data_IF_342459142729
#
_entry.id   IF_342459142729
#
_cell.length_a   1.000
_cell.length_b   1.000
_cell.length_c   1.000
_cell.angle_alpha   90.00
_cell.angle_beta   90.00
_cell.angle_gamma   90.00
#
_symmetry.space_group_name_H-M   'P 1'
#
loop_
_entity.id
_entity.type
_entity.pdbx_description
1 polymer ?
#
# COMPACT_ATOMS: atom_id res chain seq x y z
N UNK A 1 50.87 3.99 21.96
CA UNK A 1 50.63 2.49 22.25
C UNK A 1 49.37 2.66 21.33
N UNK A 2 49.34 1.93 20.11
CA UNK A 2 48.37 2.17 18.91
C UNK A 2 47.40 1.52 19.46
N UNK A 3 46.01 2.53 19.30
CA UNK A 3 44.23 2.01 19.33
C UNK A 3 43.86 3.21 17.87
N UNK A 4 44.40 2.30 16.70
CA UNK A 4 44.01 2.87 15.32
C UNK A 4 43.18 1.47 15.15
N UNK A 5 41.93 1.65 15.07
CA UNK A 5 40.61 0.57 14.06
C UNK A 5 39.60 0.18 14.56
N UNK A 6 38.55 0.55 14.22
CA UNK A 6 38.12 0.35 13.20
C UNK A 6 36.58 1.03 12.95
N UNK A 7 36.08 1.95 12.03
CA UNK A 7 34.71 2.57 12.04
C UNK A 7 34.49 1.66 10.59
N UNK A 8 35.45 1.66 9.43
CA UNK A 8 35.30 1.08 8.12
C UNK A 8 34.56 0.19 7.80
N UNK A 9 34.96 -0.87 8.50
CA UNK A 9 34.41 -2.18 7.89
C UNK A 9 32.59 -2.25 8.25
N UNK A 10 32.33 -1.88 9.45
CA UNK A 10 31.18 -1.94 9.83
C UNK A 10 30.22 -0.71 9.10
N UNK A 11 30.51 -0.09 8.76
CA UNK A 11 29.90 1.00 7.59
C UNK A 11 29.57 0.45 6.35
N UNK A 12 30.69 -0.14 5.66
CA UNK A 12 29.89 -1.31 4.47
C UNK A 12 29.32 -2.32 4.86
N UNK A 13 29.23 -3.28 5.67
CA UNK A 13 28.67 -4.18 5.88
C UNK A 13 26.90 -3.65 5.94
N UNK A 14 26.85 -2.66 6.45
CA UNK A 14 25.38 -1.87 7.05
C UNK A 14 25.06 -1.27 5.62
N UNK A 15 25.79 -0.75 4.93
CA UNK A 15 25.08 0.31 3.60
C UNK A 15 24.87 -1.34 2.85
N UNK A 16 25.54 -2.35 2.76
CA UNK A 16 25.23 -3.34 1.66
C UNK A 16 23.75 -4.28 1.86
N UNK A 17 23.49 -4.48 2.92
CA UNK A 17 23.11 -5.10 3.63
C UNK A 17 21.28 -4.16 2.97
N UNK A 18 21.48 -2.68 3.77
CA UNK A 18 20.07 -1.63 3.04
C UNK A 18 20.15 -2.13 2.10
N UNK A 19 21.17 -1.64 0.84
CA UNK A 19 20.44 -1.48 -0.41
C UNK A 19 20.21 -2.93 -0.78
N UNK A 20 20.20 -4.11 -0.23
CA UNK A 20 19.90 -5.83 -0.50
C UNK A 20 18.51 -5.63 -0.05
N UNK A 21 18.33 -5.09 1.18
CA UNK A 21 16.84 -4.88 2.03
C UNK A 21 15.84 -4.17 0.76
N UNK A 22 16.28 -2.75 0.54
CA UNK A 22 15.48 -2.22 -0.28
C UNK A 22 15.31 -2.78 -2.05
N UNK A 23 16.46 -3.29 -2.11
CA UNK A 23 16.15 -4.15 -3.65
C UNK A 23 15.11 -5.51 -3.66
N UNK A 24 15.27 -6.07 -2.62
CA UNK A 24 14.25 -7.26 -2.45
C UNK A 24 12.90 -7.09 -1.76
N UNK A 25 12.55 -5.68 -1.10
CA UNK A 25 11.47 -5.04 -1.05
C UNK A 25 10.84 -4.31 -2.19
N UNK A 26 11.24 -3.57 -3.17
CA UNK A 26 10.80 -2.90 -4.32
C UNK A 26 10.87 -4.12 -5.71
N UNK A 27 11.74 -5.36 -5.78
CA UNK A 27 11.25 -6.49 -6.30
C UNK A 27 10.31 -7.63 -6.21
N UNK A 28 10.05 -7.72 -4.78
CA UNK A 28 9.01 -8.50 -4.31
C UNK A 28 7.77 -7.49 -4.69
N UNK A 29 7.88 -6.00 -3.92
CA UNK A 29 6.30 -5.66 -4.69
C UNK A 29 5.78 -5.27 -5.48
N UNK A 30 7.34 -5.32 -7.08
CA UNK A 30 6.21 -4.86 -8.08
C UNK A 30 5.40 -6.24 -8.83
N UNK A 31 6.61 -7.47 -7.81
CA UNK A 31 5.51 -8.79 -8.72
C UNK A 31 4.69 -8.99 -7.79
N UNK A 32 4.04 -8.70 -6.50
CA UNK A 32 2.38 -8.18 -5.72
C UNK A 32 1.51 -7.66 -6.12
N UNK A 33 1.83 -6.58 -6.81
CA UNK A 33 1.45 -5.63 -7.50
C UNK A 33 1.13 -6.47 -9.05
N UNK A 34 1.89 -6.42 -9.37
CA UNK A 34 1.49 -7.21 -10.53
C UNK A 34 0.35 -8.75 -10.55
N UNK A 35 1.05 -9.12 -9.41
CA UNK A 35 -0.05 -10.74 -9.48
C UNK A 35 -0.85 -9.79 -8.95
N UNK A 36 -1.71 -9.06 -8.20
CA UNK A 36 -2.12 -8.11 -7.84
C UNK A 36 -3.57 -7.83 -8.64
N UNK A 37 -2.62 -7.02 -9.36
CA UNK A 37 -3.91 -6.63 -10.91
C UNK A 37 -4.18 -7.28 -11.61
N UNK A 38 -3.23 -8.90 -11.55
CA UNK A 38 -3.56 -10.23 -12.57
C UNK A 38 -5.05 -10.78 -11.85
N UNK A 39 -4.85 -11.02 -10.60
CA UNK A 39 -5.98 -11.32 -9.65
C UNK A 39 -7.66 -10.42 -10.14
N UNK A 40 -7.29 -8.74 -9.86
CA UNK A 40 -8.23 -8.39 -10.10
C UNK A 40 -8.87 -8.05 -11.22
N UNK A 41 -8.04 -8.47 -12.77
CA UNK A 41 -8.40 -8.50 -13.63
C UNK A 41 -8.96 -9.78 -13.47
N UNK A 42 -9.00 -11.63 -12.99
CA UNK A 42 -9.50 -12.55 -13.10
C UNK A 42 -10.90 -12.21 -12.48
N UNK A 43 -11.00 -11.54 -11.20
CA UNK A 43 -12.09 -11.25 -10.52
C UNK A 43 -13.30 -10.72 -11.35
N UNK A 44 -12.94 -9.51 -12.19
CA UNK A 44 -13.79 -8.86 -13.44
C UNK A 44 -14.02 -9.90 -14.18
N UNK A 45 -13.23 -10.76 -15.01
CA UNK A 45 -13.51 -11.69 -16.13
C UNK A 45 -14.28 -12.75 -15.58
N UNK A 46 -14.42 -13.26 -14.74
CA UNK A 46 -15.36 -14.23 -13.78
C UNK A 46 -16.62 -13.31 -13.23
N UNK A 47 -16.67 -12.32 -13.36
CA UNK A 47 -17.77 -11.10 -12.56
C UNK A 47 -18.29 -11.26 -11.02
N UNK A 48 -17.10 -11.88 -10.37
CA UNK A 48 -17.06 -12.02 -8.46
C UNK A 48 -17.89 -10.99 -8.09
N UNK A 49 -18.74 -11.48 -7.35
CA UNK A 49 -19.33 -10.61 -6.47
C UNK A 49 -18.46 -10.06 -5.37
N UNK A 50 -18.76 -8.92 -5.14
CA UNK A 50 -17.87 -8.51 -4.00
C UNK A 50 -18.27 -9.47 -2.32
N UNK A 51 -17.19 -9.78 -1.73
CA UNK A 51 -17.60 -10.58 -1.14
C UNK A 51 -18.21 -10.04 0.00
N UNK A 52 -18.83 -8.39 0.82
CA UNK A 52 -18.71 -7.87 1.72
C UNK A 52 -17.92 -7.41 2.53
N UNK A 53 -18.23 -6.37 3.47
CA UNK A 53 -17.56 -5.43 3.89
C UNK A 53 -16.62 -6.75 5.04
N UNK A 54 -17.58 -7.89 6.11
CA UNK A 54 -17.09 -8.32 7.05
C UNK A 54 -16.15 -9.56 6.22
N UNK A 55 -16.35 -10.15 5.59
CA UNK A 55 -15.54 -10.96 4.67
C UNK A 55 -14.18 -10.85 4.21
N UNK A 56 -14.18 -9.23 3.66
CA UNK A 56 -13.01 -8.52 3.12
C UNK A 56 -12.30 -7.75 3.87
N UNK A 57 -12.58 -7.52 5.78
CA UNK A 57 -11.97 -7.38 7.02
C UNK A 57 -11.28 -8.24 7.65
N UNK A 58 -12.11 -9.61 7.80
CA UNK A 58 -11.66 -10.95 8.38
C UNK A 58 -10.69 -11.58 7.46
N UNK A 59 -11.02 -11.61 6.08
CA UNK A 59 -9.91 -12.23 5.59
C UNK A 59 -8.94 -10.89 5.11
N UNK A 60 -8.51 -9.61 5.24
CA UNK A 60 -7.31 -8.89 5.17
C UNK A 60 -6.87 -9.23 6.95
N UNK A 61 -7.23 -9.37 7.72
CA UNK A 61 -6.73 -8.61 9.03
C UNK A 61 -6.16 -10.27 8.86
N UNK A 62 -6.78 -11.51 8.67
CA UNK A 62 -6.45 -13.05 8.98
C UNK A 62 -5.24 -13.20 8.16
N UNK A 63 -5.01 -12.57 6.89
CA UNK A 63 -3.63 -12.66 6.03
C UNK A 63 -2.40 -12.00 6.20
N UNK A 64 -3.15 -10.76 7.02
CA UNK A 64 -1.68 -9.72 7.47
C UNK A 64 -1.57 -10.31 8.80
N UNK A 65 -2.24 -10.96 9.75
CA UNK A 65 -1.55 -11.83 10.48
C UNK A 65 -0.62 -12.94 10.20
N UNK A 66 -1.48 -13.73 9.22
CA UNK A 66 -0.31 -15.16 8.86
C UNK A 66 0.62 -14.74 8.08
N UNK A 67 0.94 -13.95 7.49
CA UNK A 67 2.28 -13.38 6.94
C UNK A 67 3.12 -12.21 8.28
N UNK A 68 2.41 -11.63 9.08
CA UNK A 68 3.58 -11.21 10.33
C UNK A 68 4.37 -12.23 10.97
N UNK A 69 3.23 -13.57 10.85
CA UNK A 69 3.70 -14.78 11.80
C UNK A 69 4.78 -15.33 10.84
N UNK A 70 4.59 -15.78 9.34
CA UNK A 70 5.53 -16.25 8.69
C UNK A 70 6.40 -15.05 8.43
N UNK A 71 6.68 -13.98 8.40
CA UNK A 71 7.42 -13.65 7.72
C UNK A 71 9.33 -13.93 7.50
N UNK A 72 9.58 -14.54 9.06
CA UNK A 72 11.39 -15.01 8.96
C UNK A 72 11.29 -16.54 8.20
N UNK A 73 9.73 -17.09 7.41
CA UNK A 73 10.08 -18.40 7.09
C UNK A 73 9.83 -18.30 5.38
N UNK A 74 10.28 -19.39 4.95
CA UNK A 74 9.52 -19.25 3.14
C UNK A 74 8.24 -19.43 2.96
N UNK A 75 7.01 -19.89 3.69
CA UNK A 75 5.80 -19.50 3.84
C UNK A 75 5.36 -18.03 3.93
N UNK A 76 6.56 -16.99 4.15
CA UNK A 76 6.19 -15.90 4.16
C UNK A 76 6.20 -15.29 2.79
N UNK A 77 6.68 -15.69 1.82
CA UNK A 77 6.35 -15.17 0.27
C UNK A 77 5.40 -15.51 0.09
N UNK A 78 4.41 -17.21 0.28
CA UNK A 78 3.45 -17.50 -0.06
C UNK A 78 2.18 -17.20 0.56
N UNK A 79 2.40 -16.58 1.73
CA UNK A 79 1.39 -15.42 2.61
C UNK A 79 1.29 -14.28 1.82
N UNK A 80 2.46 -13.58 1.56
CA UNK A 80 2.50 -11.73 0.75
C UNK A 80 1.15 -12.27 -0.43
N UNK A 81 1.48 -13.69 -1.46
CA UNK A 81 1.04 -13.10 -2.28
C UNK A 81 -0.73 -13.78 -1.93
N UNK A 82 -0.99 -14.47 -1.07
CA UNK A 82 -1.98 -15.01 -0.82
C UNK A 82 -3.07 -13.59 0.05
N UNK A 83 -2.09 -12.60 0.18
CA UNK A 83 -2.72 -11.96 0.47
C UNK A 83 -2.77 -11.03 -0.18
N UNK A 84 -1.75 -10.51 -1.43
CA UNK A 84 -1.63 -9.50 -2.50
C UNK A 84 -3.02 -9.70 -3.31
N UNK A 85 -3.16 -11.47 -3.21
CA UNK A 85 -3.90 -12.51 -4.55
C UNK A 85 -5.40 -11.95 -3.79
N UNK A 86 -5.83 -12.19 -2.71
CA UNK A 86 -7.37 -11.93 -2.02
C UNK A 86 -7.32 -10.20 -2.28
N UNK A 87 -6.79 -9.28 -1.95
CA UNK A 87 -6.56 -8.21 -2.00
C UNK A 87 -7.16 -7.61 -3.43
N UNK A 88 -6.39 -8.30 -4.66
CA UNK A 88 -6.67 -8.15 -6.22
C UNK A 88 -8.29 -8.34 -6.29
N UNK A 89 -8.53 -9.82 -5.57
CA UNK A 89 -9.89 -10.45 -6.02
C UNK A 89 -11.00 -9.13 -5.48
N UNK A 90 -11.32 -9.04 -4.40
CA UNK A 90 -11.62 -7.66 -3.90
C UNK A 90 -11.72 -6.36 -4.55
N UNK A 91 -10.73 -5.94 -4.95
CA UNK A 91 -10.55 -5.03 -6.08
C UNK A 91 -11.23 -4.86 -7.21
N UNK A 92 -11.63 -5.85 -7.83
CA UNK A 92 -12.18 -6.41 -9.60
C UNK A 92 -13.49 -5.56 -9.09
N UNK A 93 -14.28 -6.19 -7.98
CA UNK A 93 -15.81 -5.72 -8.04
C UNK A 93 -16.14 -4.19 -8.11
N UNK A 94 -15.07 -3.60 -7.34
CA UNK A 94 -14.97 -1.69 -7.43
C UNK A 94 -14.65 -1.43 -8.61
N UNK A 95 -13.44 -1.68 -9.71
CA UNK A 95 -13.07 -1.53 -10.35
C UNK A 95 -14.43 -1.75 -11.87
N UNK A 96 -14.84 -2.91 -11.47
CA UNK A 96 -16.24 -3.53 -12.41
C UNK A 96 -17.07 -2.37 -12.39
N UNK A 97 -17.31 -2.12 -11.38
CA UNK A 97 -18.55 -1.03 -10.75
C UNK A 97 -17.96 0.58 -11.48
N UNK A 98 -16.91 0.89 -11.38
CA UNK A 98 -16.37 2.48 -11.89
C UNK A 98 -16.04 2.18 -13.65
N UNK A 99 -15.72 0.64 -14.04
CA UNK A 99 -15.75 1.15 -15.64
C UNK A 99 -17.21 0.79 -16.25
N UNK A 100 -17.87 0.61 -15.38
CA UNK A 100 -19.39 0.91 -15.88
C UNK A 100 -20.26 2.06 -16.06
N UNK A 101 -19.49 3.36 -15.37
CA UNK A 101 -19.66 4.71 -15.55
C UNK A 101 -19.23 4.91 -16.99
N UNK A 102 -20.38 6.07 -17.57
CA UNK A 102 -19.73 6.48 -18.98
C UNK A 102 -18.51 7.21 -18.97
N UNK A 103 -17.41 8.05 -18.48
CA UNK A 103 -16.35 7.62 -18.71
C UNK A 103 -15.14 6.81 -17.54
N UNK A 104 -15.85 5.91 -17.33
CA UNK A 104 -14.88 4.60 -16.36
C UNK A 104 -13.93 4.22 -16.53
N UNK A 105 -13.40 4.21 -17.92
CA UNK A 105 -12.43 3.39 -18.38
C UNK A 105 -11.08 4.85 -17.90
N UNK A 106 -11.79 6.20 -18.37
CA UNK A 106 -10.76 7.08 -18.11
C UNK A 106 -10.54 7.12 -16.23
N UNK A 107 -11.71 6.92 -15.72
CA UNK A 107 -11.45 6.99 -14.27
C UNK A 107 -10.60 6.32 -13.60
N UNK A 108 -10.48 4.79 -14.22
CA UNK A 108 -9.40 3.89 -13.58
C UNK A 108 -8.14 4.03 -14.06
N UNK A 109 -8.46 4.64 -15.39
CA UNK A 109 -6.37 5.20 -16.32
C UNK A 109 -5.61 5.80 -15.55
N UNK A 110 -6.98 7.24 -15.01
CA UNK A 110 -6.62 8.42 -14.17
C UNK A 110 -5.93 7.93 -12.41
N UNK A 111 -6.66 7.43 -11.84
CA UNK A 111 -6.50 6.45 -10.94
C UNK A 111 -5.14 5.44 -10.70
N UNK A 112 -4.99 4.84 -11.56
CA UNK A 112 -3.80 4.24 -11.80
C UNK A 112 -2.37 5.25 -12.17
N UNK A 113 -2.49 5.85 -13.33
CA UNK A 113 -1.40 7.17 -13.43
C UNK A 113 -1.34 7.88 -12.87
N UNK A 114 -2.03 8.21 -11.66
CA UNK A 114 -1.65 9.08 -10.48
C UNK A 114 -1.38 8.28 -9.41
N UNK A 115 -1.77 7.30 -8.84
CA UNK A 115 -1.53 5.87 -7.83
C UNK A 115 0.56 5.84 -8.12
N UNK A 116 0.78 5.26 -9.52
CA UNK A 116 1.84 5.37 -10.17
C UNK A 116 3.08 6.27 -9.58
N UNK A 117 3.02 7.68 -10.34
CA UNK A 117 3.16 8.98 -10.31
C UNK A 117 3.34 9.65 -8.50
N UNK A 118 2.30 8.98 -7.85
CA UNK A 118 2.67 9.61 -6.56
C UNK A 118 3.96 8.35 -5.99
N UNK A 119 3.58 7.26 -5.98
CA UNK A 119 4.39 6.19 -5.73
C UNK A 119 5.93 6.21 -5.82
N UNK A 120 5.84 6.22 -7.20
CA UNK A 120 7.63 6.43 -7.52
C UNK A 120 8.02 7.79 -7.24
N UNK A 121 7.02 9.29 -7.32
CA UNK A 121 7.76 9.91 -6.84
C UNK A 121 8.12 10.86 -5.67
N UNK A 122 7.31 9.69 -4.44
CA UNK A 122 7.19 9.77 -2.80
C UNK A 122 8.51 8.68 -2.67
N UNK A 123 8.89 7.42 -3.27
CA UNK A 123 9.53 6.42 -2.27
C UNK A 123 10.89 7.13 -3.65
N UNK A 124 11.02 7.65 -4.54
CA UNK A 124 11.98 8.40 -5.19
C UNK A 124 12.68 9.55 -4.40
N UNK A 125 11.54 10.82 -4.11
CA UNK A 125 12.19 11.14 -3.08
C UNK A 125 13.04 11.12 -2.04
N UNK A 126 12.42 10.05 -1.35
CA UNK A 126 12.91 9.30 0.13
C UNK A 126 14.25 8.60 -0.17
N UNK A 127 14.03 7.82 -1.04
CA UNK A 127 15.64 6.87 -1.57
C UNK A 127 16.87 8.15 -1.72
N UNK A 128 16.40 9.29 -2.49
CA UNK A 128 17.44 10.35 -3.31
C UNK A 128 17.93 11.07 -1.98
N UNK A 129 17.02 11.91 -1.40
CA UNK A 129 17.27 12.53 -0.19
C UNK A 129 17.70 11.86 0.87
N UNK A 130 17.61 10.79 1.37
CA UNK A 130 17.72 10.02 2.40
C UNK A 130 17.02 10.58 4.01
N UNK A 131 16.23 11.58 3.38
CA UNK A 131 15.53 12.24 4.83
C UNK A 131 14.75 11.42 6.12
N UNK A 132 15.14 11.68 7.51
CA UNK A 132 14.52 10.88 8.40
C UNK A 132 13.07 11.32 8.29
N UNK A 133 11.79 10.57 8.29
CA UNK A 133 10.51 10.97 8.08
C UNK A 133 10.28 9.67 9.22
N UNK A 134 11.13 9.09 10.02
CA UNK A 134 10.43 8.41 11.36
C UNK A 134 9.32 9.15 12.28
N UNK A 135 9.63 10.69 12.63
CA UNK A 135 8.61 11.25 13.39
C UNK A 135 7.53 11.48 12.92
N UNK A 136 7.06 10.62 11.79
CA UNK A 136 5.64 11.19 11.29
C UNK A 136 4.88 9.62 11.80
N UNK A 137 5.09 8.91 12.02
CA UNK A 137 5.01 7.49 12.54
C UNK A 137 3.89 7.47 13.03
N UNK A 138 3.71 8.38 14.40
CA UNK A 138 2.76 9.04 15.22
C UNK A 138 1.48 9.27 15.08
N UNK A 139 1.79 10.05 13.92
CA UNK A 139 0.90 10.81 13.46
C UNK A 139 -0.18 10.40 12.45
N UNK A 140 1.30 9.32 11.45
CA UNK A 140 0.24 8.72 10.68
C UNK A 140 -0.53 7.44 10.80
N UNK A 141 0.02 6.70 12.12
CA UNK A 141 -1.31 5.86 12.90
C UNK A 141 -2.17 6.21 13.70
N UNK A 142 -2.22 7.50 14.04
CA UNK A 142 -3.38 8.47 14.61
C UNK A 142 -4.38 8.72 13.32
N UNK A 143 -3.77 8.95 12.36
CA UNK A 143 -4.80 9.46 10.86
C UNK A 143 -5.08 8.27 10.52
N UNK A 144 -4.41 7.48 10.38
CA UNK A 144 -5.23 6.11 9.64
C UNK A 144 -6.61 5.73 10.60
N UNK A 145 -6.21 5.91 11.88
CA UNK A 145 -6.94 5.23 12.55
C UNK A 145 -8.50 5.74 12.55
N UNK A 146 -8.46 7.43 12.60
CA UNK A 146 -9.44 8.60 12.68
C UNK A 146 -9.90 8.02 11.22
N UNK A 147 -9.14 8.23 10.00
CA UNK A 147 -10.17 7.65 8.42
C UNK A 147 -10.39 6.67 8.78
N UNK A 148 -9.88 5.50 9.18
CA UNK A 148 -10.56 4.32 9.42
C UNK A 148 -12.34 4.13 10.01
N UNK A 149 -11.61 4.86 11.42
CA UNK A 149 -13.14 5.11 11.97
C UNK A 149 -14.37 5.92 11.29
N UNK A 150 -13.44 6.86 10.81
CA UNK A 150 -14.63 7.66 10.33
C UNK A 150 -15.11 7.24 8.70
N UNK A 151 -14.49 6.42 7.58
CA UNK A 151 -14.67 5.78 6.54
C UNK A 151 -15.80 4.57 7.27
N UNK A 152 -15.50 3.85 8.51
CA UNK A 152 -16.46 2.82 8.68
C UNK A 152 -18.04 3.54 9.32
N UNK A 153 -17.78 4.49 9.87
CA UNK A 153 -19.26 6.06 10.32
C UNK A 153 -20.15 6.10 8.94
N UNK A 154 -19.00 6.61 7.81
CA UNK A 154 -19.65 6.78 6.15
C UNK A 154 -20.19 6.02 5.69
N UNK A 155 -19.62 4.40 6.03
CA UNK A 155 -20.88 3.29 5.36
C UNK A 155 -21.68 3.22 6.17
N UNK A 156 -21.84 3.19 7.50
CA UNK A 156 -22.53 2.63 8.45
C UNK A 156 -23.71 3.95 8.68
N UNK A 157 -23.75 5.11 8.16
CA UNK A 157 -24.37 6.57 8.08
C UNK A 157 -24.86 6.81 6.37
N UNK A 158 -24.69 5.79 5.71
CA UNK A 158 -24.86 6.22 4.35
C UNK A 158 -24.50 7.64 3.94
N UNK A 159 -23.67 8.21 4.17
CA UNK A 159 -22.97 9.54 4.40
C UNK A 159 -22.01 9.76 3.06
N UNK A 160 -22.39 10.06 1.74
CA UNK A 160 -21.65 9.54 0.29
C UNK A 160 -20.45 11.22 0.67
N UNK A 161 -20.48 12.40 1.30
CA UNK A 161 -19.63 13.41 1.68
C UNK A 161 -18.71 13.22 2.28
N UNK A 162 -18.78 12.58 3.56
CA UNK A 162 -17.90 11.94 4.30
C UNK A 162 -17.14 11.10 4.19
N UNK A 163 -17.55 10.06 3.09
CA UNK A 163 -16.50 8.72 2.34
C UNK A 163 -15.54 9.48 1.42
N UNK A 164 -16.44 10.92 0.54
CA UNK A 164 -15.32 11.36 -0.23
C UNK A 164 -14.19 12.25 0.73
N UNK A 165 -14.68 12.95 1.38
CA UNK A 165 -13.58 13.53 2.26
C UNK A 165 -12.40 12.72 3.29
N UNK A 166 -12.97 11.24 3.50
CA UNK A 166 -12.31 10.47 3.93
C UNK A 166 -11.19 9.69 2.88
N UNK A 167 -12.04 9.72 1.83
CA UNK A 167 -10.82 9.22 0.57
C UNK A 167 -9.87 10.26 0.53
N UNK A 168 -10.17 11.89 0.53
CA UNK A 168 -9.09 12.55 0.28
C UNK A 168 -7.42 12.62 1.64
N UNK A 169 -8.51 12.41 2.67
CA UNK A 169 -7.46 11.89 4.11
C UNK A 169 -6.87 10.83 3.37
N UNK A 170 -7.23 9.56 3.08
CA UNK A 170 -6.11 8.54 2.46
C UNK A 170 -5.35 8.74 1.84
N UNK A 171 -5.63 9.90 0.76
CA UNK A 171 -4.46 10.22 -0.02
C UNK A 171 -3.40 11.00 0.35
N UNK A 172 -3.60 11.77 1.08
CA UNK A 172 -2.71 12.29 1.81
C UNK A 172 -1.62 11.25 2.89
N UNK A 173 -2.56 10.18 3.54
CA UNK A 173 -1.94 9.51 4.70
C UNK A 173 -1.16 8.44 3.68
N UNK A 174 -1.97 8.21 2.96
CA UNK A 174 -1.01 6.71 2.21
C UNK A 174 0.41 7.38 1.69
N UNK A 175 0.42 8.57 1.24
CA UNK A 175 1.34 9.00 0.44
C UNK A 175 2.43 9.50 1.26
N UNK A 176 2.20 9.66 2.81
CA UNK A 176 2.85 10.28 4.22
C UNK A 176 3.51 8.80 4.32
N UNK A 177 3.00 7.35 4.21
CA UNK A 177 3.32 5.98 4.80
C UNK A 177 3.99 5.49 3.80
N UNK A 178 3.71 5.87 2.54
CA UNK A 178 5.01 5.37 1.79
C UNK A 178 6.42 6.06 1.43
N UNK A 179 6.59 7.70 2.08
CA UNK A 179 7.89 8.77 2.63
C UNK A 179 8.27 7.90 3.80
N UNK A 180 7.35 7.04 4.91
CA UNK A 180 7.87 6.87 6.14
C UNK A 180 8.48 5.34 6.00
N UNK A 181 7.83 4.68 5.42
CA UNK A 181 7.89 2.68 5.22
C UNK A 181 9.39 3.14 4.38
N UNK A 182 8.77 3.83 3.09
CA UNK A 182 10.56 4.07 2.65
C UNK A 182 11.95 4.61 3.63
N UNK A 183 11.26 5.55 4.35
CA UNK A 183 12.76 6.27 5.06
C UNK A 183 12.84 5.10 5.81
N UNK A 184 12.02 4.36 6.27
CA UNK A 184 12.44 2.92 7.47
C UNK A 184 13.01 1.87 6.94
N UNK A 185 13.15 1.97 5.74
CA UNK A 185 13.81 0.70 4.72
C UNK A 185 14.91 1.38 5.24
N UNK A 186 15.43 2.59 4.61
CA UNK A 186 16.51 3.27 4.53
C UNK A 186 17.61 3.47 5.99
N UNK A 187 16.70 4.02 7.02
CA UNK A 187 17.33 4.38 8.55
C UNK A 187 17.31 2.78 9.55
N UNK A 188 16.87 1.70 8.92
CA UNK A 188 16.73 0.48 9.71
C UNK A 188 15.50 0.12 10.30
N UNK A 189 14.59 0.84 10.58
CA UNK A 189 13.50 0.62 11.02
C UNK A 189 12.67 -0.07 10.88
N UNK A 190 12.88 -0.73 9.60
CA UNK A 190 12.67 -2.11 9.10
C UNK A 190 13.68 -3.15 8.41
N UNK A 191 13.78 -4.20 8.60
CA UNK A 191 14.91 -4.91 8.47
C UNK A 191 14.17 -6.67 7.49
N UNK A 192 12.88 -6.40 7.79
CA UNK A 192 12.07 -7.51 6.88
C UNK A 192 11.83 -7.49 5.86
N UNK A 193 12.03 -7.50 4.53
CA UNK A 193 11.10 -7.08 3.22
C UNK A 193 10.20 -7.79 3.24
N UNK A 194 9.65 -8.81 4.08
CA UNK A 194 8.29 -9.23 3.19
C UNK A 194 7.23 -8.30 4.13
N UNK A 195 7.50 -7.95 5.41
CA UNK A 195 6.81 -6.66 6.21
C UNK A 195 6.66 -5.60 5.42
N UNK A 196 8.18 -4.56 5.02
CA UNK A 196 8.28 -3.61 3.92
C UNK A 196 7.23 -3.96 2.78
N UNK A 197 7.50 -5.06 2.25
CA UNK A 197 6.82 -4.97 0.75
C UNK A 197 5.01 -5.01 1.37
N UNK A 198 4.75 -5.65 2.38
CA UNK A 198 3.25 -5.66 2.82
C UNK A 198 2.60 -4.42 2.87
N UNK A 199 3.71 -3.41 3.89
CA UNK A 199 3.19 -2.34 3.88
C UNK A 199 3.28 -0.98 3.57
N UNK A 200 4.09 -1.30 1.95
CA UNK A 200 4.08 -0.24 0.64
C UNK A 200 2.76 -0.91 -0.12
N UNK A 201 2.75 -2.21 -0.34
CA UNK A 201 2.01 -2.47 -0.98
C UNK A 201 0.07 -1.87 -0.26
N UNK A 202 -0.23 -2.09 1.12
CA UNK A 202 -0.98 -1.95 1.61
C UNK A 202 -1.44 -0.12 1.39
N UNK A 203 -0.12 0.87 1.54
CA UNK A 203 -0.38 1.93 0.99
C UNK A 203 -0.68 2.18 -0.03
N UNK A 204 -0.01 1.71 -1.58
CA UNK A 204 -0.53 1.46 -2.48
C UNK A 204 -1.82 1.41 -2.78
N UNK A 205 -2.25 0.30 -2.34
CA UNK A 205 -3.61 -0.09 -2.43
C UNK A 205 -4.63 0.93 -1.99
N UNK A 206 -4.60 1.41 -0.71
CA UNK A 206 -5.47 2.65 -0.05
C UNK A 206 -5.20 4.16 -1.01
N UNK A 207 -4.03 4.49 -1.71
CA UNK A 207 -4.04 5.10 -2.08
C UNK A 207 -4.97 4.90 -3.57
N UNK A 208 -4.68 4.11 -3.97
CA UNK A 208 -5.34 3.44 -5.51
C UNK A 208 -6.77 4.10 -5.57
N UNK A 209 -7.58 3.19 -4.36
CA UNK A 209 -8.71 2.86 -3.59
C UNK A 209 -9.27 4.19 -3.48
N UNK A 210 -8.68 4.92 -3.05
CA UNK A 210 -8.84 6.59 -2.55
C UNK A 210 -8.76 7.52 -3.76
N UNK A 211 -8.24 7.31 -4.45
CA UNK A 211 -7.99 7.94 -6.43
C UNK A 211 -9.18 7.54 -7.08
N UNK A 212 -9.55 6.19 -7.07
CA UNK A 212 -10.42 5.77 -7.94
C UNK A 212 -11.62 6.54 -7.55
N UNK A 213 -11.89 6.31 -5.64
CA UNK A 213 -13.39 6.56 -5.38
C UNK A 213 -13.61 8.23 -6.06
N UNK A 214 -12.06 9.37 -5.44
CA UNK A 214 -12.15 10.29 -5.85
C UNK A 214 -12.46 10.32 -7.19
N UNK A 215 -11.87 10.20 -8.05
CA UNK A 215 -12.10 10.81 -9.34
C UNK A 215 -13.86 9.62 -10.33
N UNK A 216 -14.20 8.72 -9.42
CA UNK A 216 -15.54 8.91 -9.97
C UNK A 216 -16.36 9.23 -9.45
N UNK A 217 -16.48 10.11 -8.17
CA UNK A 217 -17.69 10.98 -7.74
C UNK A 217 -17.30 12.38 -8.82
N UNK A 218 -15.89 12.68 -9.04
CA UNK A 218 -16.08 14.08 -9.93
C UNK A 218 -16.27 13.53 -11.40
N UNK A 219 -16.28 12.54 -12.17
CA UNK A 219 -17.04 12.16 -13.33
C UNK A 219 -18.26 11.82 -13.89
N UNK A 220 -19.49 11.70 -12.52
CA UNK A 220 -20.55 11.71 -11.90
C UNK A 220 -21.81 13.29 -12.96
N UNK A 221 -20.72 14.09 -12.73
CA UNK A 221 -21.48 15.44 -12.54
C UNK A 221 -21.72 16.12 -14.19
N UNK A 222 -20.93 15.64 -15.06
CA UNK A 222 -20.68 15.72 -16.57
C UNK A 222 -21.90 15.06 -17.46
#
# INVERSE_FOLDING_TARGET
MNTYQQPTVQTIGSTVSTNKLIKNTYTLLSMTLLFSAAMAGVSIALNLPHPGIIITLVGYLGLLFLTYKLKNSAWGLLSVFALTGFMGITLGPIISHYLSLPNGGQVVMSAMGATGALFLGLSAYALTTRKDFSFMGGFLFVGVMVAFLAGLGAIFFEMPMLALAVSGMFVLLASGLILYETSQLIHGGETNYIIATVSLYVSIYNLFASLLHIFGATSGDD
#
